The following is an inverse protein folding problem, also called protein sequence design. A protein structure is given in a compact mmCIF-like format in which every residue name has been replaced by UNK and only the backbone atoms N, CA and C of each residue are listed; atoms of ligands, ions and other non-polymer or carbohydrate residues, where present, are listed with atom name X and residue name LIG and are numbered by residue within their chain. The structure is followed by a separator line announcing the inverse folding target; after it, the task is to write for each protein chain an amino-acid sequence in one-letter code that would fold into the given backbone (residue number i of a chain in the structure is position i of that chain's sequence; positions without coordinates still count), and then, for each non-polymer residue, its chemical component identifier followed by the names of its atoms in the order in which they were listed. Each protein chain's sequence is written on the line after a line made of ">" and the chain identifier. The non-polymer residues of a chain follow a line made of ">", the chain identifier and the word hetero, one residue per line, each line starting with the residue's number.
data_IF_732729032994
#
_entry.id   IF_732729032994
#
_cell.length_a   1.000
_cell.length_b   1.000
_cell.length_c   1.000
_cell.angle_alpha   90.00
_cell.angle_beta   90.00
_cell.angle_gamma   90.00
#
_symmetry.space_group_name_H-M   'P 1'
#
loop_
_entity.id
_entity.type
_entity.pdbx_description
1 polymer ?
#
# COMPACT_ATOMS: atom_id res chain seq x y z
N UNK A 1 10.64 -9.46 20.93
CA UNK A 1 10.00 -8.66 21.37
C UNK A 1 10.56 -7.86 22.54
N UNK A 2 10.65 -6.22 22.04
CA UNK A 2 11.12 -5.51 23.26
C UNK A 2 9.58 -4.94 23.86
N UNK A 3 8.55 -5.01 23.51
CA UNK A 3 7.36 -4.15 24.36
C UNK A 3 6.68 -5.91 25.36
N UNK A 4 6.32 -4.64 26.34
CA UNK A 4 5.92 -5.77 27.35
C UNK A 4 4.73 -4.96 28.14
N UNK A 5 3.60 -5.39 28.65
CA UNK A 5 2.40 -5.33 29.43
C UNK A 5 2.65 -5.46 30.76
N UNK A 6 1.59 -4.84 31.78
CA UNK A 6 1.67 -4.83 33.09
C UNK A 6 0.97 -6.12 33.50
N UNK A 7 0.86 -6.75 34.15
CA UNK A 7 -0.27 -8.14 34.62
C UNK A 7 -0.54 -7.29 36.13
N UNK A 8 0.68 -7.07 36.79
CA UNK A 8 0.03 -6.80 38.40
C UNK A 8 -0.79 -5.59 38.17
N UNK A 9 -1.58 -5.33 39.82
CA UNK A 9 -2.47 -4.19 40.12
C UNK A 9 -1.57 -3.14 39.93
N UNK A 10 -0.39 -3.19 40.26
CA UNK A 10 0.14 -1.85 40.64
C UNK A 10 1.86 -2.40 40.85
N UNK A 11 2.84 -1.64 39.85
CA UNK A 11 4.37 -2.75 39.89
C UNK A 11 5.14 -1.71 40.46
N UNK A 12 6.02 -1.84 41.08
CA UNK A 12 7.02 -1.04 41.24
C UNK A 12 8.35 -0.94 40.47
N UNK A 13 8.63 0.29 39.99
CA UNK A 13 9.79 0.07 39.14
C UNK A 13 10.69 0.99 40.53
N UNK A 14 12.33 0.47 40.12
CA UNK A 14 13.38 0.18 41.07
C UNK A 14 14.80 1.05 40.68
N UNK A 15 15.24 2.18 40.66
CA UNK A 15 16.64 1.88 40.69
C UNK A 15 18.01 1.10 40.13
N UNK A 16 17.06 -0.45 41.23
CA UNK A 16 18.43 -1.29 40.87
C UNK A 16 17.58 -2.89 40.86
N UNK A 17 18.02 -3.73 40.14
CA UNK A 17 17.51 -4.85 40.22
C UNK A 17 17.47 -5.53 41.81
N UNK A 18 16.90 -5.02 42.69
CA UNK A 18 16.57 -5.47 43.94
C UNK A 18 15.17 -5.25 45.11
N UNK A 19 15.13 -6.43 45.75
CA UNK A 19 13.38 -6.08 46.42
C UNK A 19 13.93 -4.70 47.84
N UNK A 20 14.84 -4.67 47.78
CA UNK A 20 15.25 -2.98 49.13
C UNK A 20 16.08 -2.30 47.66
N UNK A 21 15.48 -1.92 46.72
CA UNK A 21 16.19 -0.96 45.46
C UNK A 21 15.38 0.18 46.12
N UNK A 22 15.45 1.45 45.72
CA UNK A 22 14.68 2.26 45.74
C UNK A 22 13.56 2.71 44.72
N UNK A 23 12.49 3.05 44.88
CA UNK A 23 11.45 2.64 44.12
C UNK A 23 11.11 3.88 43.04
N UNK A 24 11.83 4.48 42.07
CA UNK A 24 11.67 5.45 41.65
C UNK A 24 10.31 6.23 40.33
N UNK A 25 9.47 4.58 40.25
CA UNK A 25 8.43 4.72 40.29
C UNK A 25 6.97 3.63 40.06
N UNK A 26 5.76 3.78 40.03
CA UNK A 26 4.92 2.66 40.10
C UNK A 26 4.11 2.81 38.95
N UNK A 27 3.67 1.45 37.77
CA UNK A 27 3.00 1.56 36.50
C UNK A 27 1.40 0.74 36.73
N UNK A 28 0.32 1.42 36.81
CA UNK A 28 -0.85 0.63 36.69
C UNK A 28 -1.02 -1.12 35.91
N UNK A 29 -2.02 -1.38 36.14
CA UNK A 29 -2.20 -2.73 34.88
C UNK A 29 -2.22 -2.50 33.89
N UNK A 30 -1.77 -3.00 33.36
CA UNK A 30 -2.48 -3.10 31.48
C UNK A 30 -1.23 -1.62 31.08
N UNK A 31 -0.20 -1.30 31.61
CA UNK A 31 0.58 -0.16 31.21
C UNK A 31 1.87 -1.25 29.90
N UNK A 32 1.99 -0.43 29.12
CA UNK A 32 2.98 -0.68 27.89
C UNK A 32 4.44 -0.59 28.23
N UNK A 33 5.59 -0.92 28.42
CA UNK A 33 6.53 -0.63 28.33
C UNK A 33 7.65 -1.37 27.89
N UNK A 34 8.95 -0.63 27.48
CA UNK A 34 10.22 -1.20 26.28
C UNK A 34 10.95 -1.94 27.41
N UNK A 35 11.32 -3.14 27.01
CA UNK A 35 12.59 -3.81 27.78
C UNK A 35 13.39 -3.44 27.23
N UNK A 36 14.51 -2.74 27.93
CA UNK A 36 15.69 -2.58 27.65
C UNK A 36 17.36 -3.23 28.15
N UNK A 37 17.29 -4.12 29.58
CA UNK A 37 18.31 -5.04 29.05
C UNK A 37 17.30 -6.24 30.76
N UNK A 38 17.91 -7.32 30.49
CA UNK A 38 17.78 -8.33 31.70
C UNK A 38 18.72 -8.65 32.42
N UNK A 39 18.54 -8.98 34.06
CA UNK A 39 18.78 -9.26 34.63
C UNK A 39 18.26 -10.18 35.52
N UNK A 40 18.69 -11.83 35.44
CA UNK A 40 17.97 -12.81 36.10
C UNK A 40 16.19 -12.64 35.70
N UNK A 41 15.94 -12.35 37.09
CA UNK A 41 14.60 -12.22 37.10
C UNK A 41 13.62 -10.53 37.15
N UNK A 42 14.72 -9.62 36.70
CA UNK A 42 14.57 -8.69 36.65
C UNK A 42 14.73 -7.84 35.41
N UNK A 43 13.74 -7.11 34.96
CA UNK A 43 14.16 -6.30 33.59
C UNK A 43 14.32 -4.95 33.91
N UNK A 44 15.02 -4.09 33.01
CA UNK A 44 15.18 -2.73 32.97
C UNK A 44 14.53 -2.38 32.07
N UNK A 45 13.23 -1.40 32.28
CA UNK A 45 12.43 -1.30 31.34
C UNK A 45 12.01 0.71 31.48
N UNK A 46 11.68 0.93 30.01
CA UNK A 46 11.30 2.53 29.81
C UNK A 46 9.68 2.87 29.45
N UNK A 47 9.06 3.64 29.89
CA UNK A 47 7.62 3.87 30.31
C UNK A 47 7.99 5.47 30.46
N UNK A 48 7.73 6.39 29.11
CA UNK A 48 8.21 7.60 28.84
C UNK A 48 9.39 8.23 29.40
N UNK A 49 9.02 8.99 30.35
CA UNK A 49 10.65 9.68 30.97
C UNK A 49 10.87 8.73 32.18
N UNK A 50 10.11 7.93 32.64
CA UNK A 50 10.75 6.75 33.63
C UNK A 50 11.45 5.71 33.01
N UNK A 51 12.60 5.54 33.35
CA UNK A 51 13.10 4.45 33.73
C UNK A 51 13.90 3.69 35.19
N UNK A 52 13.32 2.33 34.84
CA UNK A 52 14.02 1.40 36.55
C UNK A 52 13.98 0.05 35.91
N UNK A 53 14.14 -0.72 36.92
CA UNK A 53 14.06 -2.51 37.20
C UNK A 53 12.66 -2.60 37.76
N UNK A 54 12.04 -3.49 37.18
CA UNK A 54 11.16 -4.34 37.47
C UNK A 54 11.16 -5.84 37.37
N UNK A 55 10.41 -6.50 38.12
CA UNK A 55 10.32 -7.71 38.39
C UNK A 55 9.32 -8.37 37.30
N UNK A 56 9.91 -9.35 36.60
CA UNK A 56 9.91 -9.70 35.12
C UNK A 56 8.40 -10.93 35.32
N UNK A 57 8.09 -11.23 36.59
CA UNK A 57 6.94 -12.33 36.13
C UNK A 57 5.67 -11.28 36.41
N UNK A 58 5.68 -9.81 36.85
CA UNK A 58 4.52 -9.29 36.38
C UNK A 58 4.67 -8.32 35.18
N UNK A 59 5.50 -8.92 34.12
CA UNK A 59 5.56 -9.18 33.02
C UNK A 59 4.48 -9.61 32.07
N UNK A 60 3.91 -9.57 31.03
CA UNK A 60 3.45 -10.50 29.97
C UNK A 60 4.35 -9.53 28.54
N UNK A 61 4.99 -10.41 27.43
CA UNK A 61 5.17 -9.99 26.29
C UNK A 61 3.41 -9.22 25.66
N UNK A 62 4.15 -7.94 25.36
CA UNK A 62 2.63 -7.30 24.65
C UNK A 62 2.69 -8.04 22.98
N UNK A 63 0.94 -8.37 22.96
CA UNK A 63 1.11 -8.30 21.62
C UNK A 63 2.17 -7.35 20.64
N UNK A 64 2.99 -8.15 19.37
CA UNK A 64 3.09 -7.12 18.36
C UNK A 64 2.12 -5.78 18.26
N UNK A 65 2.63 -4.32 18.36
CA UNK A 65 2.16 -3.72 17.86
C UNK A 65 2.07 -3.37 16.71
N UNK A 66 0.77 -4.40 15.90
CA UNK A 66 0.90 -4.11 14.71
C UNK A 66 0.79 -3.08 14.36
N UNK A 67 1.50 -2.24 13.40
CA UNK A 67 1.75 -1.06 12.40
C UNK A 67 0.90 -1.34 11.62
N UNK A 68 -0.49 -0.98 12.33
CA UNK A 68 -1.12 -0.33 10.57
C UNK A 68 -1.09 0.47 10.10
N UNK A 69 -0.89 0.11 8.75
CA UNK A 69 -0.49 0.15 7.41
C UNK A 69 -1.88 0.78 6.42
N UNK A 70 -1.97 2.03 6.08
CA UNK A 70 -2.85 1.90 4.77
C UNK A 70 -2.64 3.10 3.79
N UNK A 71 -3.21 2.89 2.96
CA UNK A 71 -2.91 3.79 1.87
C UNK A 71 -4.00 4.76 1.56
N UNK A 72 -3.84 6.03 1.65
CA UNK A 72 -4.12 6.93 2.01
C UNK A 72 -3.88 8.10 0.61
N UNK A 73 -4.68 9.19 0.25
CA UNK A 73 -3.88 9.98 -0.58
C UNK A 73 -4.29 11.41 0.32
N UNK A 74 -3.55 12.09 -1.36
CA UNK A 74 -3.62 14.00 -0.99
C UNK A 74 -3.76 14.28 -2.20
N UNK A 75 -5.30 15.12 -2.28
CA UNK A 75 -5.13 16.65 -3.46
C UNK A 75 -4.76 17.06 -3.46
N UNK A 76 -3.53 17.90 -4.50
CA UNK A 76 -2.56 18.80 -4.89
C UNK A 76 -3.12 19.64 -5.37
N UNK A 77 -3.85 19.46 -6.21
CA UNK A 77 -5.10 20.25 -7.19
C UNK A 77 -6.54 19.59 -7.39
N UNK A 78 -6.98 20.15 -8.04
CA UNK A 78 -8.75 19.05 -8.25
C UNK A 78 -9.54 20.31 -9.25
N UNK A 79 -10.37 19.85 -10.36
CA UNK A 79 -11.91 20.44 -11.14
C UNK A 79 -12.91 19.94 -10.51
N UNK A 80 -13.28 21.15 -9.65
CA UNK A 80 -14.77 20.85 -9.23
C UNK A 80 -14.94 19.52 -8.03
N UNK A 81 -13.79 19.43 -7.40
CA UNK A 81 -13.90 18.21 -6.09
C UNK A 81 -13.85 16.44 -6.73
N UNK A 82 -14.02 16.55 -8.17
CA UNK A 82 -14.13 14.94 -8.73
C UNK A 82 -13.06 14.55 -8.11
N UNK A 83 -11.87 14.85 -8.38
CA UNK A 83 -10.82 13.65 -7.58
C UNK A 83 -10.69 13.87 -6.35
N UNK A 84 -11.54 14.12 -5.30
CA UNK A 84 -11.57 13.77 -3.85
C UNK A 84 -12.51 12.19 -3.46
N UNK A 85 -13.54 12.98 -4.26
CA UNK A 85 -14.42 11.20 -3.49
C UNK A 85 -13.96 10.04 -4.57
N UNK A 86 -13.28 10.05 -5.90
CA UNK A 86 -12.59 9.59 -6.54
C UNK A 86 -11.73 8.44 -6.25
N UNK A 87 -10.60 9.54 -5.41
CA UNK A 87 -9.29 9.27 -4.63
C UNK A 87 -9.46 8.31 -3.53
N UNK A 88 -10.74 8.49 -2.86
CA UNK A 88 -10.99 7.90 -1.40
C UNK A 88 -11.31 6.54 -2.21
N UNK A 89 -12.13 6.31 -3.34
CA UNK A 89 -12.95 4.79 -3.79
C UNK A 89 -11.51 4.16 -4.17
N UNK A 90 -10.65 4.62 -4.90
CA UNK A 90 -9.19 4.26 -5.24
C UNK A 90 -8.17 3.81 -4.15
N UNK A 91 -8.57 4.29 -3.14
CA UNK A 91 -7.82 4.09 -1.72
C UNK A 91 -8.68 3.06 -0.98
N UNK A 92 -9.94 3.35 -1.05
CA UNK A 92 -10.64 2.04 0.54
C UNK A 92 -10.82 0.52 -0.76
N UNK A 93 -10.06 0.65 -2.60
CA UNK A 93 -10.21 -0.45 -3.39
C UNK A 93 -8.75 -1.10 -2.58
N UNK A 94 -7.99 -0.86 -2.60
CA UNK A 94 -6.95 -1.62 -2.09
C UNK A 94 -7.01 -2.01 -0.51
N UNK A 95 -7.15 -0.85 0.29
CA UNK A 95 -7.10 -1.15 2.05
C UNK A 95 -8.31 -2.18 2.19
N UNK A 96 -9.46 -2.66 1.10
CA UNK A 96 -10.00 -3.65 1.33
C UNK A 96 -9.61 -4.94 1.49
N UNK A 97 -8.71 -4.64 0.14
CA UNK A 97 -8.13 -5.80 -0.13
C UNK A 97 -6.84 -6.59 0.80
N UNK A 98 -5.78 -5.29 0.80
CA UNK A 98 -4.50 -5.43 1.15
C UNK A 98 -4.28 -4.14 2.56
N UNK A 99 -3.06 -5.17 3.24
CA UNK A 99 -2.41 -4.40 4.30
C UNK A 99 -0.85 -4.05 3.96
N UNK A 100 -0.79 -2.88 3.53
CA UNK A 100 0.61 -2.64 2.68
C UNK A 100 2.03 -2.73 3.60
N UNK A 101 2.98 -3.01 3.26
CA UNK A 101 3.78 -3.11 4.46
C UNK A 101 4.26 -1.57 4.72
N UNK A 102 4.20 -0.79 3.96
CA UNK A 102 4.52 0.55 4.75
C UNK A 102 3.33 1.61 4.28
N UNK A 103 2.92 2.00 4.87
CA UNK A 103 1.81 2.94 4.59
C UNK A 103 2.08 3.87 3.54
N UNK A 104 1.17 4.16 2.46
CA UNK A 104 1.60 4.88 0.94
C UNK A 104 0.87 5.94 1.23
N UNK A 105 0.99 7.56 0.43
CA UNK A 105 0.39 8.11 0.22
C UNK A 105 0.49 8.56 -1.11
N UNK A 106 -0.52 8.75 -1.57
CA UNK A 106 -1.06 8.83 -2.94
C UNK A 106 -1.01 10.58 -3.49
N UNK A 107 -0.12 11.34 -3.94
CA UNK A 107 -0.42 12.95 -4.37
C UNK A 107 -1.29 12.84 -5.73
N UNK A 108 -2.43 13.48 -5.77
CA UNK A 108 -3.49 13.79 -6.89
C UNK A 108 -3.75 14.80 -7.16
N UNK A 109 -3.37 15.31 -8.25
CA UNK A 109 -3.40 16.35 -9.00
C UNK A 109 -3.89 16.51 -9.93
N UNK A 110 -3.98 17.74 -11.01
CA UNK A 110 -4.64 18.15 -12.27
C UNK A 110 -3.30 18.69 -13.64
N UNK A 111 -3.38 18.58 -14.49
CA UNK A 111 -2.60 19.29 -15.63
C UNK A 111 -3.53 20.28 -16.65
N UNK A 112 -3.27 21.01 -17.66
CA UNK A 112 -3.34 20.89 -18.70
C UNK A 112 -2.77 20.85 -19.83
N UNK A 113 -2.92 20.34 -21.00
CA UNK A 113 -2.58 19.99 -22.01
C UNK A 113 -3.05 19.46 -23.01
N UNK A 114 -2.94 20.06 -24.34
CA UNK A 114 -3.40 19.59 -25.66
C UNK A 114 -2.87 18.39 -26.41
N UNK A 115 -2.18 17.80 -25.81
CA UNK A 115 -2.00 16.50 -26.54
C UNK A 115 -2.60 15.07 -25.65
N UNK A 116 -2.71 14.16 -26.33
CA UNK A 116 -3.56 12.88 -25.89
C UNK A 116 -3.38 12.08 -24.76
N UNK A 117 -2.49 12.79 -23.79
CA UNK A 117 -2.39 12.56 -22.24
C UNK A 117 -3.57 12.68 -21.64
N UNK A 118 -3.82 11.48 -20.74
CA UNK A 118 -4.78 11.71 -19.94
C UNK A 118 -4.56 11.72 -18.66
N UNK A 119 -3.49 10.82 -18.31
CA UNK A 119 -3.19 10.43 -16.88
C UNK A 119 -1.36 10.88 -17.22
N UNK A 120 -0.88 11.00 -16.10
CA UNK A 120 0.82 11.00 -16.14
C UNK A 120 0.91 10.04 -14.61
N UNK A 121 2.20 9.57 -14.38
CA UNK A 121 2.10 8.73 -12.94
C UNK A 121 3.96 9.27 -13.19
N UNK A 122 4.11 8.93 -11.36
CA UNK A 122 5.77 9.01 -11.50
C UNK A 122 6.32 8.26 -10.56
N UNK A 123 7.54 7.91 -11.04
CA UNK A 123 8.43 6.53 -9.98
C UNK A 123 7.75 6.99 -8.16
N UNK A 124 7.39 6.18 -7.74
CA UNK A 124 7.24 6.34 -6.09
C UNK A 124 8.55 6.49 -5.40
N UNK A 125 8.77 7.24 -4.45
CA UNK A 125 9.49 7.11 -3.89
C UNK A 125 9.38 7.23 -2.03
N UNK A 126 10.50 6.83 -1.41
CA UNK A 126 9.79 6.77 0.04
C UNK A 126 10.40 7.46 1.13
N UNK A 127 10.10 8.05 2.02
CA UNK A 127 10.46 8.99 2.98
C UNK A 127 10.27 8.18 4.34
N UNK A 128 10.71 8.49 5.50
CA UNK A 128 10.39 8.12 6.68
C UNK A 128 9.57 6.95 7.18
N UNK A 129 9.50 5.69 5.90
CA UNK A 129 8.69 4.22 6.43
C UNK A 129 7.27 4.68 5.69
N UNK A 130 7.18 5.83 4.69
CA UNK A 130 6.25 6.11 3.88
C UNK A 130 6.21 6.16 2.55
N UNK A 131 5.29 5.51 1.53
CA UNK A 131 5.84 5.61 0.13
C UNK A 131 4.88 6.53 -0.16
N UNK A 132 5.92 7.17 -1.51
CA UNK A 132 4.89 9.00 -2.00
C UNK A 132 4.88 7.77 -3.35
N UNK A 133 3.76 7.90 -3.75
CA UNK A 133 2.96 7.75 -5.55
C UNK A 133 2.71 9.09 -5.43
N UNK A 134 2.56 9.39 -7.08
CA UNK A 134 2.23 10.93 -7.41
C UNK A 134 1.44 10.79 -9.10
N UNK A 135 0.24 11.16 -9.07
CA UNK A 135 -0.83 10.96 -9.91
C UNK A 135 -1.84 12.13 -10.77
N UNK A 136 -1.61 12.52 -11.86
CA UNK A 136 -2.26 13.81 -12.46
C UNK A 136 -2.52 13.91 -13.65
N UNK A 137 -4.09 14.15 -13.74
CA UNK A 137 -5.39 14.33 -14.71
C UNK A 137 -5.18 15.27 -15.42
N UNK A 138 -5.19 15.05 -16.70
CA UNK A 138 -5.80 16.35 -17.46
C UNK A 138 -6.78 16.77 -17.69
N UNK A 139 -6.82 17.93 -17.40
CA UNK A 139 -8.42 18.68 -16.93
C UNK A 139 -9.09 18.99 -18.55
N UNK A 140 -8.10 18.67 -19.73
CA UNK A 140 -8.78 18.96 -20.70
C UNK A 140 -9.85 17.25 -21.31
N UNK A 141 -9.95 16.13 -20.24
CA UNK A 141 -10.46 14.67 -20.19
C UNK A 141 -11.38 14.79 -19.27
N UNK A 142 -10.77 15.26 -18.00
CA UNK A 142 -11.36 15.01 -17.02
C UNK A 142 -13.54 14.95 -17.00
N UNK A 143 -13.88 16.26 -17.76
CA UNK A 143 -15.37 16.26 -17.43
C UNK A 143 -15.59 15.19 -18.82
N UNK A 144 -14.78 14.85 -19.66
CA UNK A 144 -15.15 13.53 -20.56
C UNK A 144 -15.39 12.04 -20.32
N UNK A 145 -14.56 12.08 -18.98
CA UNK A 145 -14.13 10.63 -18.58
C UNK A 145 -15.62 10.66 -17.21
N UNK A 146 -16.16 9.32 -17.61
CA UNK A 146 -17.03 8.41 -16.47
C UNK A 146 -16.05 8.72 -14.77
N UNK A 147 -16.57 8.48 -14.15
CA UNK A 147 -16.20 7.87 -12.81
C UNK A 147 -15.11 6.79 -12.61
N UNK A 148 -15.40 6.01 -13.30
CA UNK A 148 -15.12 4.63 -13.44
C UNK A 148 -13.32 4.39 -13.91
N UNK A 149 -13.61 5.18 -15.05
CA UNK A 149 -12.33 5.46 -16.07
C UNK A 149 -10.99 6.06 -14.65
N UNK A 150 -11.67 6.99 -14.13
CA UNK A 150 -10.71 8.01 -13.44
C UNK A 150 -10.32 7.12 -11.91
N UNK A 151 -11.10 6.50 -11.53
CA UNK A 151 -11.36 5.61 -10.47
C UNK A 151 -10.22 4.60 -10.63
N UNK A 152 -10.64 3.45 -11.87
CA UNK A 152 -9.71 2.43 -12.54
C UNK A 152 -8.31 3.15 -13.24
N UNK A 153 -7.93 3.87 -13.14
CA UNK A 153 -6.71 4.35 -13.49
C UNK A 153 -6.01 4.60 -12.04
N UNK A 154 -6.94 5.21 -11.17
CA UNK A 154 -6.59 5.69 -10.12
C UNK A 154 -5.75 5.01 -9.23
N UNK A 155 -6.54 3.72 -9.46
CA UNK A 155 -6.56 2.38 -8.49
C UNK A 155 -5.32 1.28 -9.04
N UNK A 156 -5.26 1.64 -10.76
CA UNK A 156 -4.01 0.81 -11.28
C UNK A 156 -2.53 1.73 -10.89
N UNK A 157 -2.05 2.87 -10.87
CA UNK A 157 -1.34 3.98 -10.45
C UNK A 157 -0.71 3.34 -9.07
N UNK A 158 -1.82 2.95 -8.26
CA UNK A 158 -2.05 2.51 -7.26
C UNK A 158 -0.78 1.12 -7.19
N UNK A 159 -1.71 0.37 -7.79
CA UNK A 159 -0.76 -1.01 -8.46
C UNK A 159 0.59 -0.95 -8.23
N UNK A 160 0.89 0.34 -9.00
CA UNK A 160 2.70 0.00 -9.41
C UNK A 160 3.22 0.84 -8.26
N UNK A 161 2.47 1.86 -7.53
CA UNK A 161 2.85 2.41 -6.21
C UNK A 161 3.30 1.06 -5.09
N UNK A 162 2.75 0.12 -5.32
CA UNK A 162 2.47 -0.95 -4.36
C UNK A 162 4.11 -1.78 -5.35
N UNK A 163 3.74 -1.76 -5.97
CA UNK A 163 5.33 -2.70 -6.63
C UNK A 163 5.38 -2.97 -7.70
N UNK A 164 3.99 -3.17 -8.86
CA UNK A 164 4.18 -3.54 -10.21
C UNK A 164 5.26 -3.06 -11.03
N UNK A 165 5.67 -3.08 -11.77
CA UNK A 165 7.07 -3.22 -12.41
C UNK A 165 8.32 -2.40 -12.10
N UNK A 166 8.28 -2.43 -10.78
CA UNK A 166 9.65 -2.19 -10.03
C UNK A 166 10.45 -3.63 -9.82
N UNK A 167 11.69 -3.21 -9.29
CA UNK A 167 12.87 -4.51 -9.56
C UNK A 167 12.27 -5.85 -8.73
N UNK A 168 11.49 -5.44 -8.02
CA UNK A 168 11.12 -6.48 -6.93
C UNK A 168 10.14 -7.54 -7.99
N UNK A 169 9.43 -6.97 -8.68
CA UNK A 169 8.09 -7.67 -9.72
C UNK A 169 8.84 -8.17 -10.39
N UNK A 170 10.02 -7.12 -11.22
CA UNK A 170 10.72 -7.76 -12.59
C UNK A 170 11.57 -9.23 -12.13
N UNK A 171 11.70 -9.18 -10.69
CA UNK A 171 12.55 -10.36 -10.45
C UNK A 171 11.32 -11.64 -10.41
N UNK A 172 10.39 -11.20 -10.46
CA UNK A 172 9.06 -13.04 -9.90
C UNK A 172 9.12 -13.76 -11.26
N UNK A 173 9.25 -13.12 -12.90
CA UNK A 173 8.98 -13.40 -13.92
C UNK A 173 10.09 -13.53 -15.08
N UNK A 174 10.23 -14.35 -16.47
CA UNK A 174 11.32 -13.99 -16.77
C UNK A 174 10.50 -13.05 -18.33
N UNK A 175 11.46 -12.16 -17.88
CA UNK A 175 11.45 -10.83 -19.06
C UNK A 175 10.93 -11.25 -20.55
N UNK A 176 11.72 -12.25 -21.02
CA UNK A 176 11.63 -12.88 -22.35
C UNK A 176 10.14 -13.61 -22.73
N UNK A 177 9.49 -13.96 -21.72
CA UNK A 177 8.55 -15.17 -22.01
C UNK A 177 6.82 -14.16 -21.02
N UNK A 178 7.04 -13.62 -20.20
CA UNK A 178 6.42 -13.10 -19.55
C UNK A 178 5.71 -14.22 -17.76
N UNK A 179 6.70 -15.33 -18.17
CA UNK A 179 6.03 -16.71 -17.59
C UNK A 179 6.75 -15.99 -16.06
N UNK A 180 5.87 -16.25 -14.66
CA UNK A 180 6.60 -16.38 -13.67
C UNK A 180 7.25 -17.55 -13.36
N UNK A 181 8.73 -17.69 -12.16
CA UNK A 181 9.64 -18.09 -12.71
C UNK A 181 9.01 -19.52 -11.12
N UNK A 182 10.07 -20.38 -11.44
CA UNK A 182 9.49 -21.29 -10.27
C UNK A 182 9.28 -21.58 -8.97
N UNK A 183 10.28 -19.96 -8.73
CA UNK A 183 10.22 -20.18 -6.95
C UNK A 183 8.78 -19.14 -6.31
N UNK A 184 8.80 -18.39 -7.09
CA UNK A 184 7.33 -17.48 -7.56
C UNK A 184 5.92 -18.15 -7.44
N UNK A 185 6.07 -19.16 -8.32
CA UNK A 185 5.07 -19.80 -8.53
C UNK A 185 4.94 -20.89 -7.43
N UNK A 186 5.98 -21.49 -6.56
CA UNK A 186 6.18 -22.29 -5.68
C UNK A 186 5.27 -21.45 -4.05
N UNK A 187 5.83 -20.18 -4.35
CA UNK A 187 5.13 -19.48 -3.18
C UNK A 187 3.52 -19.09 -3.87
N UNK A 188 3.35 -18.72 -5.28
CA UNK A 188 1.57 -18.69 -5.54
C UNK A 188 1.20 -19.81 -6.60
N UNK A 189 0.95 -20.99 -6.50
CA UNK A 189 0.84 -21.40 -7.17
C UNK A 189 -0.04 -21.36 -9.09
N UNK A 190 -1.00 -20.30 -8.45
CA UNK A 190 -1.73 -19.72 -9.74
C UNK A 190 -1.30 -19.05 -10.95
N UNK A 191 -0.08 -18.57 -10.40
CA UNK A 191 0.93 -17.87 -10.86
C UNK A 191 1.75 -18.40 -12.57
N UNK A 192 1.62 -19.61 -12.47
CA UNK A 192 1.73 -20.54 -13.19
C UNK A 192 0.81 -20.53 -14.85
N UNK A 193 -0.35 -19.85 -14.69
CA UNK A 193 -1.50 -19.39 -15.79
C UNK A 193 -1.77 -18.43 -16.35
N UNK A 194 -0.51 -17.33 -15.24
CA UNK A 194 -0.67 -16.07 -15.38
C UNK A 194 0.82 -15.36 -16.38
N UNK A 195 0.95 -13.98 -17.19
CA UNK A 195 1.89 -13.71 -18.41
C UNK A 195 1.92 -12.39 -17.67
N UNK A 196 3.47 -12.01 -17.63
CA UNK A 196 3.55 -10.67 -17.80
C UNK A 196 3.80 -9.82 -19.10
N UNK A 197 3.43 -8.48 -19.55
CA UNK A 197 3.28 -8.27 -20.90
C UNK A 197 4.80 -8.20 -21.56
N UNK A 198 4.53 -8.36 -22.78
CA UNK A 198 6.29 -8.39 -23.09
C UNK A 198 6.57 -7.85 -24.67
N UNK A 199 4.93 -7.27 -25.42
CA UNK A 199 5.40 -7.21 -26.70
C UNK A 199 4.85 -5.49 -27.37
N UNK A 200 4.22 -4.82 -26.40
CA UNK A 200 3.71 -3.76 -26.34
C UNK A 200 4.59 -2.18 -26.13
N UNK A 201 5.86 -2.29 -26.07
CA UNK A 201 6.67 -1.56 -25.83
C UNK A 201 6.75 -0.75 -24.42
N UNK A 202 7.82 -0.17 -24.28
CA UNK A 202 8.42 0.22 -23.02
C UNK A 202 7.41 0.56 -21.76
N UNK A 203 6.21 1.59 -22.85
CA UNK A 203 5.14 2.18 -21.57
C UNK A 203 4.00 1.10 -20.88
N UNK A 204 4.59 -0.25 -21.30
CA UNK A 204 3.14 -1.14 -21.33
C UNK A 204 4.29 -2.33 -20.87
N UNK A 205 5.16 -2.85 -21.31
CA UNK A 205 6.41 -3.81 -21.66
C UNK A 205 6.76 -4.10 -19.83
N UNK A 206 6.83 -5.19 -19.37
CA UNK A 206 7.07 -5.41 -17.70
C UNK A 206 6.58 -5.28 -16.89
N UNK A 207 5.67 -4.62 -16.57
CA UNK A 207 5.19 -3.75 -15.60
C UNK A 207 3.41 -4.11 -15.74
N UNK A 208 3.19 -4.45 -16.59
CA UNK A 208 1.70 -4.96 -16.73
C UNK A 208 1.52 -6.30 -16.90
N UNK A 209 0.19 -7.16 -16.72
CA UNK A 209 -0.48 -7.60 -17.34
C UNK A 209 -0.63 -8.10 -18.71
N UNK A 210 -0.45 -8.98 -19.47
CA UNK A 210 -0.38 -9.38 -20.70
C UNK A 210 -1.80 -8.94 -21.54
N UNK A 211 -1.63 -8.15 -22.12
CA UNK A 211 -2.62 -6.99 -22.67
C UNK A 211 -3.79 -8.18 -23.56
N UNK A 212 -2.80 -9.17 -24.05
CA UNK A 212 -3.71 -10.10 -25.29
C UNK A 212 -4.47 -10.98 -24.91
N UNK A 213 -4.12 -11.56 -23.46
CA UNK A 213 -4.24 -12.39 -22.89
C UNK A 213 -5.83 -12.05 -21.97
N UNK A 214 -5.18 -10.90 -21.35
CA UNK A 214 -6.46 -10.06 -20.33
C UNK A 214 -7.24 -9.00 -20.71
N UNK A 215 -6.71 -8.35 -21.46
CA UNK A 215 -7.37 -6.71 -22.39
C UNK A 215 -8.11 -6.33 -21.33
N UNK A 216 -9.13 -5.98 -21.31
CA UNK A 216 -10.13 -5.35 -20.02
C UNK A 216 -9.22 -5.43 -18.52
N UNK A 217 -8.47 -5.76 -18.28
CA UNK A 217 -7.93 -5.80 -17.21
C UNK A 217 -7.28 -4.55 -16.29
N UNK A 218 -7.96 -4.26 -15.52
CA UNK A 218 -7.32 -2.82 -14.56
C UNK A 218 -5.62 -2.86 -14.64
N UNK A 219 -5.03 -3.18 -14.78
CA UNK A 219 -3.60 -3.46 -14.28
C UNK A 219 -2.77 -3.91 -15.93
N UNK A 220 -3.03 -4.17 -17.03
CA UNK A 220 -3.36 -3.82 -18.24
C UNK A 220 -2.97 -2.55 -18.95
N UNK A 221 -1.54 -2.83 -19.98
CA UNK A 221 -1.25 -1.01 -20.05
C UNK A 221 -2.37 -0.02 -21.17
N UNK A 222 -3.38 -1.13 -21.56
CA UNK A 222 -4.50 -0.13 -22.34
C UNK A 222 -5.67 0.07 -21.18
N UNK A 223 -5.80 1.36 -21.66
CA UNK A 223 -7.26 1.85 -20.84
C UNK A 223 -8.81 1.77 -21.69
N UNK A 224 -9.26 0.56 -21.11
CA UNK A 224 -10.53 0.45 -22.05
C UNK A 224 -12.05 1.16 -20.85
N UNK A 225 -12.82 1.17 -21.61
CA UNK A 225 -14.19 2.15 -21.11
C UNK A 225 -14.72 1.25 -20.23
N UNK A 226 -14.60 -0.54 -19.89
CA UNK A 226 -15.26 -1.15 -18.96
C UNK A 226 -13.66 -1.95 -18.34
N UNK A 227 -13.66 -2.00 -17.10
CA UNK A 227 -12.59 -2.75 -16.65
C UNK A 227 -13.05 -3.93 -15.38
N UNK A 228 -12.16 -5.02 -15.55
CA UNK A 228 -11.90 -5.74 -14.56
C UNK A 228 -10.66 -6.44 -13.64
N UNK A 229 -11.15 -6.88 -12.53
CA UNK A 229 -10.56 -7.03 -11.94
C UNK A 229 -9.68 -8.76 -11.72
N UNK A 230 -8.42 -9.09 -12.03
CA UNK A 230 -8.90 -10.55 -11.66
C UNK A 230 -8.23 -10.57 -10.43
N UNK A 231 -8.46 -12.38 -9.26
CA UNK A 231 -7.93 -12.38 -8.32
C UNK A 231 -6.36 -12.16 -8.44
N UNK A 232 -5.84 -12.32 -8.81
CA UNK A 232 -3.84 -12.08 -9.71
C UNK A 232 -3.71 -11.06 -9.21
N UNK A 233 -4.28 -9.75 -9.63
CA UNK A 233 -4.10 -8.76 -9.67
C UNK A 233 -3.72 -8.58 -7.68
N UNK A 234 -4.56 -8.72 -6.76
CA UNK A 234 -4.36 -8.73 -5.06
C UNK A 234 -3.84 -9.68 -5.02
N UNK A 235 -3.62 -10.86 -5.38
CA UNK A 235 -2.96 -12.26 -4.55
C UNK A 235 -1.27 -11.54 -5.23
N UNK A 236 -1.15 -11.49 -5.87
CA UNK A 236 0.34 -11.06 -6.35
C UNK A 236 1.22 -10.16 -5.66
N UNK A 237 0.46 -9.04 -4.43
CA UNK A 237 0.69 -8.39 -3.43
C UNK A 237 1.72 -9.28 -2.47
N UNK A 238 1.31 -10.30 -2.13
CA UNK A 238 1.91 -11.20 -1.43
C UNK A 238 3.18 -11.51 -1.60
N UNK A 239 3.71 -11.67 -2.84
CA UNK A 239 4.87 -11.95 -3.06
C UNK A 239 6.02 -10.13 -3.48
N UNK A 240 5.16 -9.08 -3.62
CA UNK A 240 5.45 -7.74 -3.37
C UNK A 240 6.12 -7.46 -1.72
N UNK A 241 5.44 -8.37 -0.77
CA UNK A 241 5.77 -7.90 0.50
C UNK A 241 4.35 -7.44 1.32
N UNK A 242 3.14 -6.96 0.97
CA UNK A 242 2.03 -6.62 1.18
C UNK A 242 0.85 -8.08 1.93
N UNK A 243 0.86 -7.85 2.96
CA UNK A 243 -0.47 -8.85 3.12
C UNK A 243 -2.02 -8.42 2.39
N UNK A 244 -2.26 -9.82 1.98
CA UNK A 244 -3.80 -9.61 1.60
C UNK A 244 -4.75 -10.13 2.61
N UNK A 245 -5.37 -8.85 3.05
CA UNK A 245 -6.25 -9.24 4.19
C UNK A 245 -7.82 -10.04 3.19
N UNK A 246 -8.10 -9.67 2.42
CA UNK A 246 -9.50 -10.46 1.80
C UNK A 246 -9.17 -10.60 0.33
N UNK A 247 -9.27 -11.68 -0.14
CA UNK A 247 -8.85 -12.58 -1.57
C UNK A 247 -10.33 -12.74 -2.56
N UNK A 248 -10.12 -12.00 -3.74
CA UNK A 248 -11.36 -12.31 -4.67
C UNK A 248 -11.31 -13.82 -5.65
N UNK A 249 -12.77 -14.24 -5.43
CA UNK A 249 -12.74 -15.39 -6.03
C UNK A 249 -12.64 -16.21 -7.39
N UNK A 250 -13.36 -14.82 -8.11
CA UNK A 250 -13.14 -14.86 -9.29
C UNK A 250 -13.06 -13.68 -9.74
N UNK A 251 -13.01 -13.23 -10.72
CA UNK A 251 -12.78 -12.36 -11.83
C UNK A 251 -14.15 -11.38 -12.04
N UNK A 252 -13.96 -10.39 -11.47
CA UNK A 252 -15.17 -8.90 -10.99
C UNK A 252 -15.31 -7.78 -11.77
N UNK A 253 -16.13 -6.94 -12.78
CA UNK A 253 -15.83 -6.03 -12.52
C UNK A 253 -16.12 -4.94 -11.81
N UNK A 254 -15.04 -3.95 -12.46
CA UNK A 254 -14.53 -2.90 -11.67
C UNK A 254 -15.75 -2.20 -10.76
N UNK A 255 -16.93 -1.70 -11.60
CA UNK A 255 -17.95 -1.28 -11.79
C UNK A 255 -19.08 -1.73 -9.99
N UNK A 256 -19.32 -3.19 -10.16
CA UNK A 256 -19.61 -3.88 -9.29
C UNK A 256 -18.67 -3.95 -7.62
N UNK A 257 -17.55 -3.72 -8.03
CA UNK A 257 -16.73 -3.55 -7.20
C UNK A 257 -16.39 -2.16 -6.40
N UNK A 258 -16.39 -1.22 -7.57
CA UNK A 258 -16.49 0.48 -7.02
C UNK A 258 -18.59 0.59 -6.39
N UNK A 259 -19.18 -0.03 -6.59
CA UNK A 259 -20.22 0.33 -5.87
C UNK A 259 -21.04 -0.48 -4.77
N UNK A 260 -19.99 -1.54 -4.02
CA UNK A 260 -20.13 -2.25 -2.73
C UNK A 260 -18.80 -1.60 -2.00
N UNK A 261 -18.18 -0.59 -2.54
CA UNK A 261 -17.05 0.01 -1.52
C UNK A 261 -18.01 1.28 -1.10
N UNK A 262 -18.63 2.07 -2.33
CA UNK A 262 -19.81 3.55 -2.04
C UNK A 262 -19.69 3.65 -0.35
N UNK A 263 -20.72 2.72 0.04
CA UNK A 263 -20.63 2.76 1.17
C UNK A 263 -20.06 2.56 2.82
N UNK A 264 -19.05 2.06 2.40
CA UNK A 264 -17.35 1.90 3.32
C UNK A 264 -17.02 2.46 3.87
N UNK A 265 -17.11 3.33 5.23
CA UNK A 265 -16.26 3.82 5.94
C UNK A 265 -14.71 3.01 6.50
N UNK A 266 -13.62 3.09 5.97
CA UNK A 266 -12.78 2.45 6.11
C UNK A 266 -11.80 3.76 7.63
N UNK A 267 -12.15 3.45 8.47
CA UNK A 267 -12.03 4.24 9.76
C UNK A 267 -10.13 3.69 10.39
N UNK A 268 -9.47 4.51 9.69
CA UNK A 268 -7.91 4.30 10.24
C UNK A 268 -7.55 5.74 10.36
N UNK A 269 -8.22 6.60 10.74
CA UNK A 269 -8.42 8.03 11.07
C UNK A 269 -6.51 8.57 12.13
N UNK A 270 -7.02 7.69 12.63
CA UNK A 270 -5.38 7.70 13.68
C UNK A 270 -4.57 7.30 13.05
N UNK A 271 -4.37 6.59 12.47
CA UNK A 271 -3.21 5.91 11.18
C UNK A 271 -3.02 6.97 10.53
N UNK A 272 -4.00 7.32 9.34
CA UNK A 272 -4.23 8.40 8.70
C UNK A 272 -3.27 9.62 9.20
N UNK A 273 -3.55 10.34 10.33
CA UNK A 273 -3.28 11.55 10.53
C UNK A 273 -1.90 11.85 10.77
N UNK A 274 -1.11 10.44 11.29
CA UNK A 274 0.16 10.38 12.04
C UNK A 274 1.17 10.53 10.88
N UNK A 275 0.65 10.56 9.10
CA UNK A 275 1.07 10.30 8.21
C UNK A 275 1.36 11.80 7.35
N UNK A 276 2.78 12.61 6.94
CA UNK A 276 3.05 13.17 6.63
C UNK A 276 2.60 13.22 5.21
N UNK A 277 1.09 13.57 5.05
CA UNK A 277 0.70 13.60 3.40
C UNK A 277 1.16 14.97 2.80
N UNK A 278 1.65 15.70 3.42
CA UNK A 278 2.31 17.00 2.41
C UNK A 278 3.76 16.72 1.82
N UNK A 279 4.62 16.36 2.31
CA UNK A 279 6.30 15.63 2.20
C UNK A 279 6.09 15.37 0.45
N UNK A 280 6.92 15.37 -0.16
CA UNK A 280 7.05 16.05 -1.77
C UNK A 280 8.69 15.82 -2.27
N UNK A 281 8.78 15.39 -3.33
CA UNK A 281 10.50 14.89 -4.06
C UNK A 281 10.35 15.01 -5.56
N UNK A 282 10.46 15.76 -6.01
CA UNK A 282 10.38 15.44 -7.67
C UNK A 282 11.08 14.55 -8.31
N UNK A 283 9.78 13.38 -8.62
CA UNK A 283 10.80 12.19 -9.27
C UNK A 283 10.63 12.13 -10.85
N UNK A 284 11.22 11.45 -11.98
CA UNK A 284 10.89 11.41 -13.16
C UNK A 284 9.55 10.51 -13.47
N UNK A 285 8.57 11.02 -14.58
CA UNK A 285 7.68 10.71 -15.16
C UNK A 285 7.58 9.28 -15.55
N UNK A 286 7.00 8.45 -14.79
CA UNK A 286 7.29 6.42 -15.11
C UNK A 286 5.98 6.38 -15.97
N UNK A 287 5.17 6.83 -16.44
CA UNK A 287 4.24 6.37 -16.85
C UNK A 287 3.19 7.70 -17.44
N UNK A 288 2.93 7.63 -18.94
CA UNK A 288 1.96 8.74 -19.75
C UNK A 288 0.70 7.74 -20.18
N UNK A 289 -0.63 7.97 -19.70
CA UNK A 289 -1.51 7.15 -20.05
C UNK A 289 -2.11 8.11 -21.00
N UNK A 290 -2.96 7.45 -22.34
CA UNK A 290 -3.42 8.17 -23.54
C UNK A 290 -4.99 7.65 -23.93
N UNK A 291 -5.34 8.59 -24.32
CA UNK A 291 -7.01 8.42 -25.25
C UNK A 291 -7.39 7.39 -25.80
N UNK A 292 -6.20 6.68 -26.42
CA UNK A 292 -6.37 5.54 -27.23
C UNK A 292 -6.28 6.53 -28.63
N UNK A 293 -4.97 5.83 -29.71
CA UNK A 293 -5.40 5.60 -30.55
C UNK A 293 -4.15 5.03 -31.35
N UNK A 294 -3.63 4.31 -31.04
CA UNK A 294 -2.61 2.64 -31.85
C UNK A 294 -2.32 1.70 -30.77
N UNK A 295 -2.85 0.60 -30.34
CA UNK A 295 -2.27 -0.23 -29.71
C UNK A 295 -0.91 -0.60 -30.48
N UNK A 296 0.22 -0.22 -29.19
CA UNK A 296 1.64 0.01 -30.36
C UNK A 296 2.28 -1.09 -31.03
N UNK A 297 2.26 -0.98 -32.46
CA UNK A 297 3.31 -2.00 -33.09
C UNK A 297 3.98 -2.98 -32.10
N UNK A 298 3.70 -4.27 -32.24
CA UNK A 298 4.89 -5.02 -31.77
C UNK A 298 5.75 -4.51 -32.27
N UNK A 299 7.30 -4.63 -31.44
CA UNK A 299 8.28 -4.92 -31.62
C UNK A 299 8.86 -6.04 -32.13
#
# INVERSE_FOLDING_TARGET
>A
MNQYRVTATSLNVRQSPALKGTIVGVLPRGEKVEKLKVEQKWFYIRCGALEGWCYSSYLEPAAPVVKTTLITYKITSDSNGKLDALARLACNFWNRYLIPQQSIVIRIGVFTSFGNTIARAWKPYTEKNVVYGSVEFNTNFLDSFSDVEIVGTLIHEIGHTLGMGWDHWLSLFDPQTGRFKSDSVARLPALADYRVETDYGPGTTLAHWDEELYDRELMTGIKDHVLYVMPMTIDVMELLGHQVAERLKEERALDDLLAELQNMQFSLYEVADQIDKNHFVETEIWEEIYTQKRRPLRC
#
